data_IF_865316524908
#
_entry.id   IF_865316524908
#
_cell.length_a   1.000
_cell.length_b   1.000
_cell.length_c   1.000
_cell.angle_alpha   90.00
_cell.angle_beta   90.00
_cell.angle_gamma   90.00
#
_symmetry.space_group_name_H-M   'P 1'
#
loop_
_entity.id
_entity.type
_entity.pdbx_description
1 polymer ?
#
# COMPACT_ATOMS: atom_id res chain seq x y z
N UNK A 1 9.79 -17.29 3.06
CA UNK A 1 8.99 -17.63 3.50
C UNK A 1 8.50 -16.27 4.53
N UNK A 2 9.12 -16.18 5.64
CA UNK A 2 8.66 -14.60 6.87
C UNK A 2 8.35 -13.27 5.86
N UNK A 3 9.13 -13.12 4.52
CA UNK A 3 8.31 -11.94 4.08
C UNK A 3 7.34 -11.65 2.57
N UNK A 4 7.07 -13.42 2.73
CA UNK A 4 6.32 -13.68 0.88
C UNK A 4 5.33 -12.80 1.12
N UNK A 5 4.41 -12.60 2.23
CA UNK A 5 2.76 -12.52 2.53
C UNK A 5 2.99 -10.78 1.82
N UNK A 6 4.48 -10.12 2.34
CA UNK A 6 4.48 -8.75 2.02
C UNK A 6 4.52 -8.11 0.91
N UNK A 7 5.30 -9.41 -0.07
CA UNK A 7 5.23 -9.30 -1.62
C UNK A 7 4.16 -9.84 -2.23
N UNK A 8 3.27 -10.55 -1.64
CA UNK A 8 1.87 -10.90 -2.56
C UNK A 8 1.07 -9.75 -2.17
N UNK A 9 1.03 -9.22 -0.95
CA UNK A 9 0.11 -7.93 -0.98
C UNK A 9 0.71 -6.62 -1.69
N UNK A 10 1.83 -6.67 -2.10
CA UNK A 10 2.55 -5.75 -2.87
C UNK A 10 2.20 -5.91 -4.58
N UNK A 11 2.11 -7.44 -4.90
CA UNK A 11 1.96 -7.93 -5.87
C UNK A 11 0.28 -8.29 -6.31
N UNK A 12 -0.52 -8.23 -5.46
CA UNK A 12 -2.16 -7.79 -5.74
C UNK A 12 -2.69 -7.10 -6.37
N UNK A 13 -2.32 -5.60 -5.36
CA UNK A 13 -2.68 -4.37 -5.71
C UNK A 13 -2.22 -3.74 -7.22
N UNK A 14 -0.82 -4.47 -7.96
CA UNK A 14 -0.75 -3.83 -9.24
C UNK A 14 -1.40 -4.22 -10.31
N UNK A 15 -1.81 -6.00 -10.35
CA UNK A 15 -3.18 -6.78 -11.58
C UNK A 15 -4.20 -5.57 -11.32
N UNK A 16 -4.35 -5.33 -9.86
CA UNK A 16 -6.06 -4.95 -9.64
C UNK A 16 -6.32 -3.52 -10.40
N UNK A 17 -5.29 -2.72 -10.38
CA UNK A 17 -4.97 -1.37 -10.72
C UNK A 17 -4.86 -1.53 -12.59
N UNK A 18 -4.04 -2.48 -13.20
CA UNK A 18 -3.73 -2.83 -14.50
C UNK A 18 -5.33 -3.10 -15.02
N UNK A 19 -6.13 -4.52 -14.10
CA UNK A 19 -7.36 -4.41 -14.76
C UNK A 19 -8.74 -3.32 -14.91
N UNK A 20 -8.48 -2.43 -14.24
CA UNK A 20 -8.94 -1.20 -14.00
C UNK A 20 -8.86 -0.18 -14.49
N UNK A 21 -7.43 -0.46 -15.36
CA UNK A 21 -6.99 0.58 -16.16
C UNK A 21 -6.64 2.17 -15.18
N UNK A 22 -6.42 2.24 -14.05
CA UNK A 22 -5.71 2.60 -13.30
C UNK A 22 -4.01 3.08 -13.68
N UNK A 23 -3.73 3.96 -13.10
CA UNK A 23 -2.26 3.92 -12.97
C UNK A 23 -1.30 3.15 -12.06
N UNK A 24 -0.56 2.65 -12.31
CA UNK A 24 0.18 1.83 -11.86
C UNK A 24 1.84 2.30 -10.96
N UNK A 25 2.09 3.61 -11.29
CA UNK A 25 2.98 4.05 -10.60
C UNK A 25 3.13 4.86 -9.28
N UNK A 26 1.78 5.41 -9.12
CA UNK A 26 1.93 5.35 -7.64
C UNK A 26 2.22 4.39 -6.41
N UNK A 27 2.46 4.56 -5.34
CA UNK A 27 3.10 3.62 -4.40
C UNK A 27 1.77 2.89 -4.04
N UNK A 28 2.13 1.07 -3.54
CA UNK A 28 1.27 0.43 -3.21
C UNK A 28 0.88 0.70 -1.80
N UNK A 29 -0.14 -0.15 -1.32
CA UNK A 29 -0.39 0.03 0.40
C UNK A 29 0.67 -0.45 1.06
N UNK A 30 1.63 -1.70 0.35
CA UNK A 30 2.53 -2.17 1.02
C UNK A 30 3.47 -1.82 0.88
N UNK A 31 3.95 -0.99 0.28
CA UNK A 31 5.49 0.04 0.17
C UNK A 31 5.43 0.98 1.32
N UNK A 32 3.59 1.48 1.27
CA UNK A 32 3.70 2.69 2.70
C UNK A 32 3.56 2.08 3.64
N UNK A 33 3.19 1.04 4.08
CA UNK A 33 2.91 0.13 5.81
C UNK A 33 4.79 -0.32 5.54
N UNK A 34 5.58 -0.21 4.54
CA UNK A 34 7.15 -0.37 4.61
C UNK A 34 7.93 0.52 5.44
N UNK A 35 7.40 1.74 4.33
CA UNK A 35 8.09 3.05 4.60
C UNK A 35 7.69 3.71 6.39
N UNK A 36 6.67 3.49 6.58
CA UNK A 36 6.07 4.14 7.56
C UNK A 36 6.58 3.12 8.72
N UNK A 37 6.52 1.98 8.66
CA UNK A 37 6.80 0.34 9.55
C UNK A 37 8.45 0.87 9.92
N UNK A 38 9.28 1.10 8.72
CA UNK A 38 10.47 1.79 8.84
C UNK A 38 10.60 3.10 9.82
N UNK A 39 9.97 4.21 9.25
CA UNK A 39 10.25 5.43 10.19
C UNK A 39 9.79 5.23 11.63
N UNK A 40 9.01 4.59 12.32
CA UNK A 40 8.42 4.15 13.11
C UNK A 40 9.33 4.54 13.91
N UNK A 41 10.21 3.05 13.54
CA UNK A 41 11.88 2.59 14.13
C UNK A 41 12.61 4.02 14.61
N UNK A 42 12.44 4.81 14.36
CA UNK A 42 13.46 6.06 14.00
C UNK A 42 13.00 7.03 14.65
N UNK A 43 11.01 7.55 14.60
CA UNK A 43 10.66 8.11 15.20
C UNK A 43 9.35 8.09 15.64
N UNK A 44 8.63 8.37 16.54
CA UNK A 44 7.24 8.17 17.08
C UNK A 44 6.56 8.75 15.67
N UNK A 45 5.26 7.43 15.28
CA UNK A 45 4.16 8.20 13.89
C UNK A 45 3.88 8.81 14.81
N UNK A 46 2.99 10.19 14.64
CA UNK A 46 1.91 10.85 14.42
C UNK A 46 0.62 9.84 14.43
N UNK A 47 -0.12 10.35 15.13
CA UNK A 47 -1.73 10.12 14.92
C UNK A 47 -2.20 10.15 13.53
N UNK A 48 -1.86 11.12 12.52
CA UNK A 48 -2.56 10.75 10.85
C UNK A 48 -1.69 9.99 10.56
N UNK A 49 -0.22 9.74 10.47
CA UNK A 49 1.09 8.67 10.09
C UNK A 49 0.40 7.23 10.59
N UNK A 50 -0.04 7.32 11.65
CA UNK A 50 -0.64 5.73 12.60
C UNK A 50 -1.66 5.79 12.26
N UNK A 51 -2.56 6.48 11.59
CA UNK A 51 -4.04 6.34 10.97
C UNK A 51 -3.68 5.74 9.72
N UNK A 52 -3.15 6.24 8.32
CA UNK A 52 -2.55 6.28 7.50
C UNK A 52 -1.62 4.71 7.16
N UNK A 53 -1.13 4.36 7.98
CA UNK A 53 -0.21 2.87 8.61
C UNK A 53 -0.91 1.61 8.69
N UNK A 54 -2.13 1.54 9.53
CA UNK A 54 -3.17 1.28 9.75
C UNK A 54 -4.45 1.10 8.62
N UNK A 55 -4.53 1.79 7.93
CA UNK A 55 -4.94 1.83 6.44
C UNK A 55 -4.52 0.86 5.55
N UNK A 56 -3.27 1.53 5.54
CA UNK A 56 -2.88 0.66 4.27
C UNK A 56 -1.89 -0.54 4.78
N UNK A 57 -2.08 -1.13 5.77
CA UNK A 57 -2.25 -2.44 6.46
C UNK A 57 -3.36 -3.31 5.88
N UNK A 58 -4.61 -2.76 6.60
CA UNK A 58 -6.18 -3.18 6.08
C UNK A 58 -6.00 -3.90 4.45
N UNK A 59 -5.59 -2.63 3.58
CA UNK A 59 -5.68 -2.72 2.49
C UNK A 59 -4.83 -4.02 1.93
N UNK A 60 -3.32 -3.92 2.16
CA UNK A 60 -2.41 -4.31 1.79
C UNK A 60 -2.55 -6.02 2.07
N UNK A 61 -2.79 -6.58 3.27
CA UNK A 61 -3.19 -7.64 4.18
C UNK A 61 -4.31 -7.76 4.66
N UNK A 62 -5.36 -7.62 3.60
CA UNK A 62 -6.55 -8.03 4.27
C UNK A 62 -7.10 -9.39 5.22
N UNK A 63 -6.60 -10.74 4.64
CA UNK A 63 -5.91 -11.78 5.27
C UNK A 63 -5.34 -12.16 6.20
N UNK A 64 -5.19 -11.15 7.24
CA UNK A 64 -4.30 -11.15 8.40
C UNK A 64 -4.91 -10.06 9.74
N UNK A 65 -5.31 -11.11 10.59
CA UNK A 65 -6.05 -10.55 11.71
C UNK A 65 -5.05 -9.98 12.52
N UNK A 66 -4.87 -8.54 12.19
CA UNK A 66 -4.47 -7.86 13.51
C UNK A 66 -5.56 -7.22 13.98
N UNK A 67 -5.61 -7.64 15.52
CA UNK A 67 -6.39 -6.65 16.42
C UNK A 67 -6.18 -5.31 16.44
N UNK A 68 -6.55 -4.60 14.76
CA UNK A 68 -6.85 -3.20 15.03
C UNK A 68 -8.57 -2.44 15.65
N UNK A 69 -8.06 -2.28 16.84
CA UNK A 69 -9.18 -2.55 17.64
C UNK A 69 -10.11 -0.76 17.42
N UNK A 70 -11.11 -0.52 17.76
CA UNK A 70 -12.26 0.75 18.19
C UNK A 70 -11.51 1.93 17.93
N UNK A 71 -10.08 1.91 18.27
CA UNK A 71 -9.43 3.21 17.87
C UNK A 71 -9.25 3.95 16.36
N UNK A 72 -9.28 2.58 15.50
CA UNK A 72 -8.60 2.93 14.17
C UNK A 72 -9.98 3.88 13.45
N UNK A 73 -11.34 2.91 13.49
CA UNK A 73 -12.48 3.81 13.36
C UNK A 73 -12.62 4.80 13.74
N UNK A 74 -11.87 5.28 15.35
CA UNK A 74 -12.16 6.88 15.77
C UNK A 74 -11.06 7.72 15.27
N UNK A 75 -10.37 7.16 14.88
CA UNK A 75 -8.99 7.80 13.89
C UNK A 75 -9.23 8.26 12.57
N UNK A 76 -10.25 7.51 11.88
CA UNK A 76 -10.79 8.03 10.75
C UNK A 76 -11.75 8.69 11.23
N UNK A 77 -12.49 9.06 11.75
CA UNK A 77 -13.90 9.56 11.81
C UNK A 77 -12.69 11.27 12.58
N UNK A 78 -12.32 11.09 12.87
CA UNK A 78 -11.19 12.80 13.31
C UNK A 78 -10.21 12.98 12.34
N UNK A 79 -9.88 12.04 11.70
CA UNK A 79 -8.25 12.90 11.02
C UNK A 79 -8.86 12.06 9.38
N UNK A 80 -9.65 11.28 8.86
CA UNK A 80 -9.45 10.95 7.83
C UNK A 80 -9.31 11.76 6.61
N UNK A 81 -9.67 13.01 6.68
CA UNK A 81 -9.15 14.41 5.83
C UNK A 81 -7.77 14.31 5.64
N UNK A 82 -6.92 14.51 7.17
CA UNK A 82 -5.70 14.46 6.91
C UNK A 82 -4.96 13.20 6.77
N UNK A 83 -5.52 11.82 6.94
CA UNK A 83 -5.05 10.41 6.41
C UNK A 83 -5.22 10.85 4.50
N UNK A 84 -6.04 11.05 4.28
CA UNK A 84 -6.11 11.27 3.17
C UNK A 84 -4.98 12.41 2.01
N UNK A 85 -4.74 13.32 2.65
CA UNK A 85 -3.67 13.78 2.21
C UNK A 85 -2.47 12.75 2.27
N UNK A 86 -2.51 12.79 3.23
CA UNK A 86 -1.28 12.11 3.97
C UNK A 86 -1.29 10.79 3.22
N UNK A 87 -2.13 10.17 2.43
CA UNK A 87 -2.11 8.77 1.57
C UNK A 87 -1.83 9.53 0.07
N UNK A 88 -2.14 10.59 -0.22
CA UNK A 88 -1.30 11.01 -1.79
C UNK A 88 -0.57 11.41 -1.59
N UNK A 89 -0.11 11.91 -0.81
CA UNK A 89 1.36 12.74 -0.33
C UNK A 89 2.46 11.60 -0.55
N UNK A 90 2.00 10.28 -0.22
CA UNK A 90 2.94 8.94 0.53
C UNK A 90 3.11 8.09 -0.96
N UNK A 91 1.98 8.43 -1.68
CA UNK A 91 1.90 7.46 -3.03
C UNK A 91 2.64 7.90 -4.06
N UNK A 92 2.71 9.69 -3.78
CA UNK A 92 3.36 10.74 -4.94
C UNK A 92 4.49 10.05 -4.44
N UNK A 93 5.05 10.08 -3.36
CA UNK A 93 6.67 10.32 -3.27
C UNK A 93 7.46 8.92 -2.98
N UNK A 94 6.59 7.65 -3.14
CA UNK A 94 7.23 6.38 -3.31
C UNK A 94 6.35 5.72 -4.87
N UNK A 95 6.40 6.88 -5.56
CA UNK A 95 5.91 6.44 -7.53
C UNK A 95 7.02 5.98 -7.67
N UNK A 96 6.66 4.80 -8.71
CA UNK A 96 7.83 4.28 -9.64
C UNK A 96 7.83 4.56 -10.23
N UNK A 97 8.61 5.67 -11.95
CA UNK A 97 8.29 6.01 -12.75
C UNK A 97 7.84 4.79 -13.76
N UNK A 98 9.04 4.21 -14.07
CA UNK A 98 9.42 2.72 -14.54
C UNK A 98 7.76 1.59 -15.01
N UNK A 99 7.01 1.73 -13.47
CA UNK A 99 6.29 0.81 -13.34
C UNK A 99 4.99 1.01 -13.78
N UNK A 100 5.56 0.68 -15.67
CA UNK A 100 3.68 1.56 -16.20
C UNK A 100 3.65 -0.74 -16.99
N UNK A 101 2.60 -0.58 -17.29
CA UNK A 101 2.74 -1.22 -18.26
C UNK A 101 2.58 -1.44 -19.76
N UNK A 102 3.20 -2.04 -20.13
CA UNK A 102 3.69 -1.17 -21.73
C UNK A 102 2.78 -2.52 -22.68
N UNK A 103 3.04 -2.16 -23.89
CA UNK A 103 2.77 -3.38 -25.18
C UNK A 103 3.50 -4.22 -24.60
N UNK A 104 1.98 -5.86 -24.24
CA UNK A 104 2.46 -6.96 -24.16
C UNK A 104 2.72 -7.29 -25.11
N UNK A 105 4.27 -7.87 -25.64
CA UNK A 105 4.26 -8.58 -27.18
C UNK A 105 4.75 -10.01 -26.64
N UNK A 106 4.08 -10.44 -25.91
CA UNK A 106 4.39 -12.06 -25.19
C UNK A 106 3.36 -12.80 -26.38
N UNK A 107 3.67 -13.98 -27.19
CA UNK A 107 3.35 -14.35 -27.57
C UNK A 107 2.33 -15.96 -27.05
N UNK A 108 2.95 -16.01 -25.87
CA UNK A 108 2.07 -17.06 -24.63
C UNK A 108 3.20 -18.34 -25.46
N UNK A 109 4.23 -18.37 -25.54
CA UNK A 109 5.45 -19.10 -25.97
C UNK A 109 5.82 -19.25 -24.35
N UNK A 110 5.48 -20.07 -23.49
CA UNK A 110 6.63 -20.07 -22.40
C UNK A 110 6.50 -21.66 -22.51
N UNK A 111 7.76 -22.57 -22.57
CA UNK A 111 8.45 -23.85 -22.52
C UNK A 111 7.90 -24.18 -20.41
N UNK A 112 6.87 -25.11 -20.81
CA UNK A 112 5.95 -25.33 -19.32
C UNK A 112 7.34 -26.14 -18.75
#
# INVERSE_FOLDING_TARGET
MRTEFVHRGHARELPDRVAQGDDTRPGTAAEIVLAFGHASQIASLNTTATGLMFRMWQQAFPDTTVDIDDDQEHREKLYGSSIDDAEAEARDKLAVSGRILGTIECRGWHDG
#
